data_IF_659805241547
#
_entry.id   IF_659805241547
#
_cell.length_a   1.000
_cell.length_b   1.000
_cell.length_c   1.000
_cell.angle_alpha   90.00
_cell.angle_beta   90.00
_cell.angle_gamma   90.00
#
_symmetry.space_group_name_H-M   'P 1'
#
loop_
_entity.id
_entity.type
_entity.pdbx_description
1 polymer ?
#
# COMPACT_ATOMS: atom_id res chain seq x y z
N UNK A 1 18.83 20.76 3.18
CA UNK A 1 18.12 21.40 2.80
C UNK A 1 17.04 20.20 2.74
N UNK A 2 16.28 19.65 3.12
CA UNK A 2 15.01 18.56 2.12
C UNK A 2 14.39 19.03 0.87
N UNK A 3 14.58 18.96 -0.50
CA UNK A 3 13.70 19.32 -1.34
C UNK A 3 12.23 19.33 -1.21
N UNK A 4 11.60 20.26 -1.25
CA UNK A 4 10.08 19.83 -0.87
C UNK A 4 9.98 19.33 -2.14
N UNK A 5 9.54 17.89 -2.24
CA UNK A 5 8.64 17.45 -2.91
C UNK A 5 7.41 17.59 -3.79
N UNK A 6 6.58 18.34 -2.85
CA UNK A 6 5.23 19.00 -3.14
C UNK A 6 5.36 20.07 -3.31
N UNK A 7 4.01 20.90 -3.97
CA UNK A 7 3.75 22.31 -3.84
C UNK A 7 2.98 22.79 -2.87
N UNK A 8 2.70 21.69 -1.85
CA UNK A 8 1.22 22.46 -1.27
C UNK A 8 1.53 21.68 0.30
N UNK A 9 2.88 22.27 1.12
CA UNK A 9 3.52 21.85 2.39
C UNK A 9 4.40 20.87 2.46
N UNK A 10 4.28 20.50 3.60
CA UNK A 10 5.73 19.46 4.00
C UNK A 10 5.37 17.88 3.57
N UNK A 11 6.42 17.31 3.26
CA UNK A 11 6.57 15.80 2.57
C UNK A 11 5.23 15.16 4.13
N UNK A 12 5.85 15.66 5.36
CA UNK A 12 5.06 14.97 6.49
C UNK A 12 3.42 14.70 6.19
N UNK A 13 3.28 16.54 5.69
CA UNK A 13 1.58 16.18 5.84
C UNK A 13 1.00 15.59 4.40
N UNK A 14 1.61 15.76 3.24
CA UNK A 14 1.46 14.52 1.90
C UNK A 14 1.21 13.26 2.45
N UNK A 15 2.51 13.17 3.39
CA UNK A 15 2.16 11.40 4.20
C UNK A 15 1.09 11.00 4.54
N UNK A 16 0.29 11.87 5.64
CA UNK A 16 -0.52 12.11 6.54
C UNK A 16 -2.18 11.85 5.26
N UNK A 17 -2.02 12.45 4.31
CA UNK A 17 -3.03 12.60 3.89
C UNK A 17 -3.25 11.27 2.76
N UNK A 18 -2.23 10.79 2.37
CA UNK A 18 -1.96 9.46 1.78
C UNK A 18 -2.12 8.23 2.37
N UNK A 19 -1.92 8.33 3.12
CA UNK A 19 -1.95 7.22 4.50
C UNK A 19 -3.99 7.12 4.83
N UNK A 20 -4.24 8.03 5.02
CA UNK A 20 -5.58 8.42 5.09
C UNK A 20 -6.64 8.07 3.94
N UNK A 21 -5.97 8.42 2.61
CA UNK A 21 -6.54 7.61 0.92
C UNK A 21 -6.70 6.52 1.00
N UNK A 22 -5.56 5.72 1.30
CA UNK A 22 -4.76 4.17 1.56
C UNK A 22 -5.62 3.66 2.29
N UNK A 23 -5.79 3.94 3.54
CA UNK A 23 -6.78 3.55 4.22
C UNK A 23 -7.95 3.03 4.15
N UNK A 24 -9.06 4.22 3.76
CA UNK A 24 -10.18 4.27 2.89
C UNK A 24 -10.35 3.01 1.79
N UNK A 25 -9.32 3.24 0.92
CA UNK A 25 -9.31 2.39 -0.25
C UNK A 25 -8.90 0.84 -0.17
N UNK A 26 -8.11 0.51 1.16
CA UNK A 26 -8.14 -0.64 1.50
C UNK A 26 -9.48 -1.48 2.35
N UNK A 27 -10.21 -0.59 3.20
CA UNK A 27 -11.69 -0.72 3.50
C UNK A 27 -12.74 -1.23 2.55
N UNK A 28 -12.48 -0.23 1.40
CA UNK A 28 -13.55 -0.74 0.49
C UNK A 28 -13.08 -1.98 -0.03
N UNK A 29 -11.61 -2.31 -0.25
CA UNK A 29 -11.23 -3.53 -1.25
C UNK A 29 -11.81 -4.83 -0.22
N UNK A 30 -11.39 -4.33 0.94
CA UNK A 30 -12.02 -5.56 2.18
C UNK A 30 -13.38 -5.93 2.10
N UNK A 31 -13.68 -4.50 2.14
CA UNK A 31 -15.69 -5.06 2.33
C UNK A 31 -15.60 -5.65 0.78
N UNK A 32 -15.65 -5.53 0.08
CA UNK A 32 -15.58 -6.06 -1.89
C UNK A 32 -15.18 -7.38 -1.59
N UNK A 33 -13.90 -7.76 -1.24
CA UNK A 33 -13.80 -9.06 -0.97
C UNK A 33 -14.30 -10.08 -0.23
N UNK A 34 -14.79 -9.25 0.95
CA UNK A 34 -16.09 -9.96 1.93
C UNK A 34 -17.29 -10.40 1.53
N UNK A 35 -17.52 -9.35 0.86
CA UNK A 35 -18.88 -9.47 0.55
C UNK A 35 -18.88 -10.66 -1.05
N UNK A 36 -17.74 -10.46 -1.99
CA UNK A 36 -17.77 -11.29 -3.09
C UNK A 36 -17.25 -12.91 -2.14
N UNK A 37 -16.66 -12.95 -1.04
CA UNK A 37 -16.47 -14.80 -0.49
C UNK A 37 -17.70 -14.86 0.58
N UNK A 38 -18.33 -14.18 1.13
CA UNK A 38 -19.95 -14.56 1.98
C UNK A 38 -20.82 -14.44 0.76
N UNK A 39 -21.22 -14.22 -0.68
CA UNK A 39 -21.93 -14.72 -1.46
C UNK A 39 -21.39 -15.68 -2.54
N UNK A 40 -20.23 -16.14 -1.88
CA UNK A 40 -19.89 -17.27 -3.48
C UNK A 40 -20.31 -18.14 -4.36
N UNK A 41 -21.60 -19.01 -3.41
CA UNK A 41 -22.87 -19.70 -4.13
C UNK A 41 -23.26 -19.04 -4.96
N UNK A 42 -23.32 -17.58 -5.29
CA UNK A 42 -24.06 -17.08 -6.49
C UNK A 42 -23.18 -16.31 -7.60
N UNK A 43 -22.04 -16.52 -7.10
CA UNK A 43 -21.01 -16.21 -8.09
C UNK A 43 -20.34 -17.49 -8.69
N UNK A 44 -20.25 -18.50 -8.33
CA UNK A 44 -20.50 -19.67 -8.59
C UNK A 44 -21.38 -20.25 -9.75
N UNK A 45 -22.31 -20.36 -9.06
CA UNK A 45 -23.42 -19.92 -10.20
C UNK A 45 -23.71 -19.33 -11.50
N UNK A 46 -22.90 -17.81 -11.37
CA UNK A 46 -23.31 -17.36 -12.63
C UNK A 46 -22.60 -17.69 -13.45
N UNK A 47 -21.26 -17.78 -13.02
CA UNK A 47 -19.65 -18.35 -13.58
C UNK A 47 -20.11 -19.91 -14.17
N UNK A 48 -20.61 -20.85 -13.74
CA UNK A 48 -20.99 -22.14 -14.71
C UNK A 48 -21.79 -21.88 -15.20
N UNK A 49 -23.31 -21.03 -15.23
CA UNK A 49 -24.22 -21.11 -16.66
C UNK A 49 -23.12 -20.60 -17.85
N UNK A 50 -22.27 -20.83 -18.12
CA UNK A 50 -21.57 -20.37 -19.18
C UNK A 50 -21.54 -21.54 -20.51
N UNK A 51 -22.31 -22.44 -21.08
CA UNK A 51 -22.86 -22.89 -21.69
C UNK A 51 -21.61 -23.64 -22.31
N UNK A 52 -21.33 -24.49 -22.60
CA UNK A 52 -20.42 -25.44 -23.58
C UNK A 52 -18.57 -25.74 -23.11
N UNK A 53 -18.32 -25.40 -21.92
CA UNK A 53 -17.27 -25.71 -21.68
C UNK A 53 -16.79 -27.15 -20.89
N UNK A 54 -15.47 -27.87 -20.76
CA UNK A 54 -15.64 -29.09 -19.96
C UNK A 54 -15.80 -28.34 -17.77
N UNK A 55 -16.90 -29.21 -17.73
CA UNK A 55 -16.77 -28.71 -16.02
C UNK A 55 -16.06 -28.95 -15.39
N UNK A 56 -14.84 -30.08 -15.87
CA UNK A 56 -13.57 -29.76 -14.94
C UNK A 56 -13.00 -28.50 -14.73
N UNK A 57 -12.19 -28.63 -15.83
CA UNK A 57 -11.97 -26.82 -16.16
C UNK A 57 -12.49 -25.40 -15.94
N UNK A 58 -14.09 -25.65 -15.37
CA UNK A 58 -14.41 -24.48 -15.06
C UNK A 58 -14.27 -25.10 -13.22
N UNK A 59 -14.79 -25.86 -12.78
CA UNK A 59 -14.28 -26.16 -11.35
C UNK A 59 -13.06 -25.63 -10.95
N UNK A 60 -11.87 -26.38 -11.66
CA UNK A 60 -10.60 -25.71 -11.42
C UNK A 60 -10.77 -24.24 -11.23
N UNK A 61 -10.90 -23.66 -12.59
CA UNK A 61 -10.98 -22.05 -12.34
C UNK A 61 -12.07 -21.12 -11.32
N UNK A 62 -12.95 -21.70 -11.14
CA UNK A 62 -13.54 -21.25 -9.33
C UNK A 62 -12.56 -21.99 -8.43
N UNK A 63 -12.23 -22.60 -8.10
CA UNK A 63 -11.66 -23.14 -7.40
C UNK A 63 -10.20 -22.14 -7.06
N UNK A 64 -9.58 -21.54 -8.33
CA UNK A 64 -8.65 -20.74 -8.01
C UNK A 64 -8.82 -19.12 -7.71
N UNK A 65 -9.90 -18.85 -8.02
CA UNK A 65 -10.69 -17.48 -8.10
C UNK A 65 -11.03 -17.35 -6.26
N UNK A 66 -11.20 -18.36 -5.67
CA UNK A 66 -11.71 -18.17 -4.69
C UNK A 66 -10.88 -18.37 -3.37
N UNK A 67 -9.59 -19.28 -3.54
CA UNK A 67 -7.76 -19.15 -3.15
C UNK A 67 -7.46 -17.98 -3.26
N UNK A 68 -7.75 -17.15 -4.50
CA UNK A 68 -6.42 -15.60 -5.05
C UNK A 68 -7.96 -14.50 -4.07
N UNK A 69 -9.01 -15.14 -3.94
CA UNK A 69 -9.67 -13.89 -3.09
C UNK A 69 -9.83 -14.26 -1.60
N UNK A 70 -9.60 -15.00 -0.71
CA UNK A 70 -9.34 -15.59 0.22
C UNK A 70 -7.48 -14.70 0.75
N UNK A 71 -6.45 -15.32 -0.61
CA UNK A 71 -5.17 -14.61 -0.26
C UNK A 71 -5.35 -12.84 -0.47
N UNK A 72 -6.07 -12.60 -1.04
CA UNK A 72 -6.55 -11.05 -1.21
C UNK A 72 -6.42 -10.26 -0.27
N UNK A 73 -7.83 -11.03 0.22
CA UNK A 73 -8.32 -10.69 1.90
C UNK A 73 -7.44 -10.58 2.44
N UNK A 74 -5.82 -11.49 2.98
CA UNK A 74 -5.40 -11.66 3.99
C UNK A 74 -4.25 -10.60 3.64
N UNK A 75 -3.90 -10.44 2.41
CA UNK A 75 -3.01 -9.60 2.26
C UNK A 75 -3.41 -7.50 1.96
N UNK A 76 -4.55 -7.48 2.11
CA UNK A 76 -5.24 -6.54 2.49
C UNK A 76 -5.35 -5.76 3.52
N UNK A 77 -5.73 -7.03 4.77
CA UNK A 77 -5.34 -6.88 5.90
C UNK A 77 -4.09 -6.36 6.51
N UNK A 78 -3.32 -7.44 5.62
CA UNK A 78 -1.55 -6.98 6.72
C UNK A 78 -1.32 -5.27 5.80
N UNK A 79 -2.02 -5.20 4.75
CA UNK A 79 -1.22 -3.62 4.04
C UNK A 79 -2.19 -2.60 4.59
N UNK A 80 -3.45 -2.84 5.13
CA UNK A 80 -4.17 -2.04 5.90
C UNK A 80 -3.48 -1.64 7.37
N UNK A 81 -2.70 -2.40 8.12
CA UNK A 81 -2.54 -2.59 8.95
C UNK A 81 -0.96 -1.85 8.87
N UNK A 82 -0.40 -1.81 7.91
CA UNK A 82 1.35 -0.81 7.41
C UNK A 82 0.37 0.35 7.08
N UNK A 83 -0.58 0.83 6.41
CA UNK A 83 -1.40 2.06 5.83
C UNK A 83 -1.25 2.86 7.42
N UNK A 84 -1.87 2.14 8.10
CA UNK A 84 -2.44 2.50 9.88
C UNK A 84 -1.12 3.03 10.28
N UNK A 85 0.27 2.14 10.30
CA UNK A 85 1.26 2.06 11.07
C UNK A 85 1.80 3.21 10.29
N UNK A 86 2.21 3.98 8.63
CA UNK A 86 2.41 4.97 8.14
C UNK A 86 1.43 5.90 8.44
N UNK A 87 0.37 6.42 8.76
CA UNK A 87 -0.38 7.31 9.51
C UNK A 87 -0.02 7.49 11.42
N UNK A 88 0.24 6.94 12.07
CA UNK A 88 0.61 6.76 13.22
C UNK A 88 2.02 7.37 12.79
N UNK A 89 2.90 6.79 12.33
CA UNK A 89 4.18 6.99 12.05
C UNK A 89 4.47 8.55 11.91
N UNK A 90 3.79 8.82 10.98
CA UNK A 90 3.48 10.56 10.08
C UNK A 90 2.87 11.22 10.92
N UNK A 91 2.09 11.17 12.19
CA UNK A 91 1.27 11.85 13.01
C UNK A 91 2.57 12.14 14.20
N UNK A 92 2.98 10.93 14.89
CA UNK A 92 3.85 11.02 15.86
C UNK A 92 5.41 11.35 16.02
N UNK A 93 5.53 11.31 14.93
CA UNK A 93 7.09 11.61 14.20
C UNK A 93 8.06 10.40 14.43
N UNK A 94 7.54 9.10 14.01
CA UNK A 94 7.95 7.77 14.48
C UNK A 94 9.13 7.39 13.66
N UNK A 95 9.82 7.80 13.29
CA UNK A 95 10.82 6.90 11.91
C UNK A 95 10.98 5.92 11.67
N UNK A 96 10.33 5.02 12.54
CA UNK A 96 10.72 3.42 12.19
C UNK A 96 9.43 3.34 12.01
N UNK A 97 8.16 3.31 11.58
CA UNK A 97 7.33 3.30 11.37
C UNK A 97 7.07 3.36 9.98
N UNK A 98 7.50 4.73 9.91
CA UNK A 98 7.73 5.18 8.54
C UNK A 98 8.77 3.99 7.47
N UNK A 99 10.20 3.59 7.95
CA UNK A 99 10.78 2.96 7.65
C UNK A 99 10.37 1.37 7.20
N UNK A 100 9.28 0.48 7.99
CA UNK A 100 8.59 -0.37 8.11
C UNK A 100 7.81 -0.23 7.11
N UNK A 101 6.90 0.96 7.04
CA UNK A 101 5.77 1.16 5.37
C UNK A 101 7.07 0.81 4.12
N UNK A 102 8.03 1.84 3.78
CA UNK A 102 8.38 1.95 3.13
C UNK A 102 9.07 0.49 2.70
N UNK A 103 10.02 -0.43 2.80
CA UNK A 103 9.98 -1.70 2.94
C UNK A 103 9.05 -2.78 2.62
N UNK A 104 7.85 -2.66 2.88
CA UNK A 104 7.11 -3.25 2.82
C UNK A 104 6.43 -3.12 1.40
N UNK A 105 6.28 -1.11 1.20
CA UNK A 105 5.98 -1.06 -0.04
C UNK A 105 6.90 -1.28 -1.28
N UNK A 106 8.15 -1.13 -0.93
CA UNK A 106 9.44 -1.68 -2.02
C UNK A 106 9.02 -3.09 -2.32
N UNK A 107 8.38 -3.81 -1.26
CA UNK A 107 8.62 -5.30 -1.23
C UNK A 107 7.34 -5.90 -2.33
N UNK A 108 6.02 -5.03 -1.70
CA UNK A 108 4.97 -5.33 -2.67
C UNK A 108 5.30 -4.77 -4.48
N UNK A 109 6.20 -3.74 -4.70
CA UNK A 109 6.10 -3.35 -6.00
C UNK A 109 6.80 -4.77 -6.33
N UNK A 110 7.71 -5.25 -5.82
CA UNK A 110 8.77 -6.19 -6.49
C UNK A 110 7.74 -7.67 -6.33
N UNK A 111 6.73 -7.83 -5.62
CA UNK A 111 6.25 -8.85 -5.73
C UNK A 111 5.42 -9.09 -6.81
N UNK A 112 4.48 -7.92 -7.07
CA UNK A 112 3.28 -7.04 -8.25
C UNK A 112 4.43 -7.02 -9.63
N UNK A 113 5.54 -6.39 -9.94
CA UNK A 113 6.45 -6.83 -11.09
C UNK A 113 6.58 -8.70 -11.13
N UNK A 114 6.95 -9.63 -10.49
CA UNK A 114 7.36 -11.17 -10.50
C UNK A 114 6.38 -11.82 -10.30
N UNK A 115 4.76 -11.44 -10.21
CA UNK A 115 4.07 -12.06 -10.66
C UNK A 115 3.08 -11.62 -11.76
N UNK A 116 3.41 -10.52 -12.44
CA UNK A 116 2.83 -10.17 -13.70
C UNK A 116 3.60 -10.71 -14.61
N UNK A 117 5.30 -10.37 -14.58
CA UNK A 117 5.96 -11.38 -15.22
C UNK A 117 5.36 -12.58 -15.83
N UNK A 118 4.71 -13.64 -15.53
CA UNK A 118 3.80 -14.46 -15.56
C UNK A 118 2.45 -14.53 -16.33
N UNK A 119 2.37 -13.62 -15.91
CA UNK A 119 0.72 -13.17 -16.61
C UNK A 119 0.84 -12.26 -18.48
N UNK A 120 1.93 -12.49 -19.10
CA UNK A 120 2.03 -11.70 -20.62
C UNK A 120 0.20 -11.70 -20.96
N UNK A 121 -0.42 -10.36 -20.03
CA UNK A 121 -1.44 -9.49 -20.27
C UNK A 121 -0.89 -8.14 -21.18
N UNK A 122 -1.22 -7.38 -22.20
CA UNK A 122 -0.66 -6.13 -22.05
C UNK A 122 -1.56 -4.99 -21.07
N UNK A 123 -2.19 -5.23 -21.07
CA UNK A 123 -2.98 -4.70 -20.10
C UNK A 123 -2.86 -4.74 -18.31
N UNK A 124 -1.73 -5.91 -17.88
CA UNK A 124 -1.38 -5.60 -16.99
C UNK A 124 -0.04 -5.60 -16.66
N UNK A 125 0.38 -5.55 -17.99
CA UNK A 125 1.52 -4.87 -18.08
C UNK A 125 1.59 -3.12 -17.59
N UNK A 126 1.03 -2.70 -18.23
CA UNK A 126 0.40 -0.98 -18.39
C UNK A 126 0.33 -0.75 -16.81
N UNK A 127 -0.87 -1.54 -15.99
CA UNK A 127 -1.47 -1.93 -15.05
C UNK A 127 -0.14 -1.85 -13.73
N UNK A 128 0.56 -2.48 -14.27
CA UNK A 128 1.78 -2.56 -13.44
C UNK A 128 2.50 -1.39 -13.82
N UNK A 129 2.84 -1.07 -14.70
CA UNK A 129 3.74 0.18 -14.77
C UNK A 129 3.16 1.21 -13.90
N UNK A 130 1.91 1.18 -13.98
CA UNK A 130 1.77 2.58 -13.44
C UNK A 130 1.40 2.33 -12.21
N UNK A 131 1.08 0.98 -11.24
CA UNK A 131 1.22 1.04 -9.83
C UNK A 131 2.69 1.32 -9.56
N UNK A 132 3.93 0.49 -10.36
CA UNK A 132 5.13 1.17 -9.70
C UNK A 132 5.73 2.99 -9.76
N UNK A 133 5.31 3.58 -10.69
CA UNK A 133 5.32 4.55 -10.85
C UNK A 133 4.32 5.56 -9.59
N UNK A 134 3.57 4.83 -9.33
CA UNK A 134 2.79 6.15 -8.43
C UNK A 134 2.93 5.46 -6.72
N UNK A 135 3.78 4.33 -6.70
CA UNK A 135 4.36 3.86 -5.51
C UNK A 135 5.62 4.56 -5.37
N UNK A 136 6.23 4.56 -6.23
CA UNK A 136 7.72 5.24 -6.69
C UNK A 136 7.61 6.79 -6.02
N UNK A 137 6.29 7.29 -6.61
CA UNK A 137 6.28 8.63 -5.91
C UNK A 137 5.75 8.60 -4.57
N UNK A 138 5.38 8.37 -4.23
CA UNK A 138 4.49 7.88 -2.70
C UNK A 138 5.85 7.45 -1.69
N UNK A 139 6.84 6.74 -2.18
CA UNK A 139 7.76 6.00 -1.64
C UNK A 139 9.26 7.29 -1.53
N UNK A 140 8.96 8.12 -2.40
CA UNK A 140 9.54 9.26 -2.42
C UNK A 140 9.31 10.35 -1.68
N UNK A 141 7.91 10.62 -0.94
CA UNK A 141 7.64 11.42 0.23
C UNK A 141 7.27 11.22 0.98
N UNK A 142 7.09 10.05 1.80
CA UNK A 142 7.56 9.28 2.58
C UNK A 142 8.81 9.34 3.19
N UNK A 143 10.00 9.09 2.20
CA UNK A 143 11.47 9.33 2.72
C UNK A 143 11.52 11.05 2.72
N UNK A 144 11.06 11.42 1.96
CA UNK A 144 11.09 13.35 2.91
C UNK A 144 10.59 13.31 3.62
N UNK A 145 9.48 13.11 4.44
CA UNK A 145 9.06 12.98 5.13
C UNK A 145 9.83 12.49 6.84
N UNK A 146 10.65 11.50 6.51
CA UNK A 146 11.68 10.97 7.38
C UNK A 146 12.82 11.64 7.33
N UNK A 147 13.16 12.50 6.64
CA UNK A 147 14.37 13.57 6.58
C UNK A 147 13.87 14.83 7.16
N UNK A 148 12.28 15.01 7.09
CA UNK A 148 12.33 16.15 7.51
C UNK A 148 11.73 16.03 9.30
N UNK A 149 11.19 14.86 9.57
CA UNK A 149 11.50 14.68 11.23
C UNK A 149 12.92 14.37 11.83
N UNK A 150 13.88 14.25 11.08
CA UNK A 150 14.90 14.08 11.35
C UNK A 150 16.07 15.17 11.49
N UNK A 151 15.83 16.51 10.38
CA UNK A 151 15.93 17.76 10.70
C UNK A 151 15.37 18.70 11.92
N UNK A 152 14.02 18.36 12.47
CA UNK A 152 13.48 18.88 13.27
C UNK A 152 14.11 18.37 14.88
N UNK A 153 14.63 17.12 14.91
CA UNK A 153 15.29 16.70 16.08
C UNK A 153 16.52 17.02 16.33
N UNK A 154 17.35 17.17 15.00
CA UNK A 154 18.56 17.81 14.94
C UNK A 154 18.40 19.37 15.00
N UNK A 155 17.50 19.80 14.83
CA UNK A 155 17.44 21.57 15.06
C UNK A 155 17.07 21.94 16.72
N UNK A 156 16.07 21.07 17.47
CA UNK A 156 15.95 20.90 18.35
C UNK A 156 16.79 20.44 19.82
N UNK A 157 17.89 19.46 19.32
CA UNK A 157 19.03 19.18 20.08
C UNK A 157 19.89 19.90 19.92
N UNK A 158 20.41 20.84 18.75
CA UNK A 158 21.44 22.12 18.63
C UNK A 158 21.15 22.73 19.79
N UNK A 159 19.36 23.48 20.12
CA UNK A 159 18.95 25.03 20.37
C UNK A 159 18.99 24.01 21.84
N UNK A 160 18.85 22.75 22.56
CA UNK A 160 18.95 22.72 23.70
C UNK A 160 20.77 23.16 24.24
N UNK A 161 21.45 22.40 23.27
CA UNK A 161 22.81 22.33 23.64
C UNK A 161 23.36 23.62 23.80
N UNK A 162 22.80 24.47 22.88
CA UNK A 162 23.27 25.79 23.12
C UNK A 162 22.25 27.22 24.08
N UNK A 163 21.42 26.14 24.78
CA UNK A 163 20.79 27.12 25.91
C UNK A 163 21.25 26.16 26.92
N UNK A 164 22.05 25.28 26.98
CA UNK A 164 22.87 24.07 28.01
C UNK A 164 24.58 25.15 28.31
N UNK A 165 24.80 26.00 27.15
CA UNK A 165 26.49 26.36 27.38
C UNK A 165 26.13 27.88 27.53
N UNK A 166 24.61 28.74 27.74
CA UNK A 166 24.22 29.59 28.53
C UNK A 166 23.69 29.96 29.75
N UNK A 167 23.83 28.70 30.11
CA UNK A 167 23.60 29.19 31.87
C UNK A 167 24.35 28.51 32.54
#
# INVERSE_FOLDING_TARGET
MAKKFCCCGSNLTAAKILSAIFIIVRIVQLGLAGFLIANWQFVEDNLVETEGQDQDAIQDAVDQIELMLKVSLGLNAVFLAGDLGLLVGSISKIQVLLWIWLIGAALSVIYMIISNVFLFNVLTIIGTVIYALVSFWVMCVVYGGIQEIKEEKQAEANFTENQAKNS
#
